data_IF_994942559405
#
_entry.id   IF_994942559405
#
_cell.length_a   1.000
_cell.length_b   1.000
_cell.length_c   1.000
_cell.angle_alpha   90.00
_cell.angle_beta   90.00
_cell.angle_gamma   90.00
#
_symmetry.space_group_name_H-M   'P 1'
#
loop_
_entity.id
_entity.type
_entity.pdbx_description
1 polymer ?
#
# COMPACT_ATOMS: atom_id res chain seq x y z
N UNK A 1 18.91 13.06 -43.98
CA UNK A 1 19.07 12.03 -44.55
C UNK A 1 17.81 12.17 -45.73
N UNK A 2 16.97 12.33 -45.54
CA UNK A 2 15.53 12.81 -46.54
C UNK A 2 15.08 13.61 -46.56
N UNK A 3 15.31 14.28 -47.81
CA UNK A 3 14.09 15.84 -47.98
C UNK A 3 12.91 15.21 -49.08
N UNK A 4 11.75 16.10 -48.51
CA UNK A 4 10.52 16.52 -49.27
C UNK A 4 11.04 16.23 -50.97
N UNK A 5 10.36 15.41 -51.73
CA UNK A 5 10.61 15.49 -53.07
C UNK A 5 9.47 16.24 -53.64
N UNK A 6 9.51 16.38 -54.73
CA UNK A 6 8.62 17.98 -55.56
C UNK A 6 7.26 16.35 -56.23
N UNK A 7 7.20 15.36 -55.93
CA UNK A 7 5.95 14.80 -55.93
C UNK A 7 5.89 14.20 -54.04
N UNK A 8 4.34 14.63 -54.47
CA UNK A 8 3.25 14.10 -53.38
C UNK A 8 3.53 13.33 -52.54
N UNK A 9 3.52 12.87 -51.09
CA UNK A 9 4.64 11.67 -50.49
C UNK A 9 5.58 10.99 -51.27
N UNK A 10 5.89 11.72 -51.61
CA UNK A 10 7.56 11.26 -51.46
C UNK A 10 9.01 11.46 -51.20
N UNK A 11 9.70 11.29 -51.20
CA UNK A 11 11.07 12.06 -50.32
C UNK A 11 12.62 11.46 -51.20
N UNK A 12 13.13 12.53 -51.19
CA UNK A 12 14.73 12.42 -51.90
C UNK A 12 15.82 12.51 -51.00
N UNK A 13 16.28 10.95 -51.69
CA UNK A 13 17.58 10.98 -50.49
C UNK A 13 18.71 11.69 -50.70
N UNK A 14 19.07 12.53 -49.62
CA UNK A 14 19.77 13.99 -49.64
C UNK A 14 21.41 13.17 -50.51
N UNK A 15 21.72 12.44 -50.10
CA UNK A 15 23.14 12.11 -51.33
C UNK A 15 23.20 11.69 -52.42
N UNK A 16 22.23 11.34 -52.86
CA UNK A 16 22.10 10.90 -54.68
C UNK A 16 21.49 12.16 -55.35
N UNK A 17 22.01 12.22 -56.66
CA UNK A 17 20.93 13.66 -57.42
C UNK A 17 19.79 12.91 -58.32
N UNK A 18 19.15 11.83 -57.91
CA UNK A 18 17.88 10.98 -57.82
C UNK A 18 17.03 11.89 -57.34
N UNK A 19 15.70 11.77 -57.81
CA UNK A 19 14.48 12.20 -57.34
C UNK A 19 13.32 11.56 -56.98
N UNK A 20 12.26 11.72 -55.97
CA UNK A 20 11.58 10.73 -55.64
C UNK A 20 11.63 9.36 -55.41
N UNK A 21 12.34 8.82 -54.96
CA UNK A 21 12.97 7.40 -55.03
C UNK A 21 12.69 6.96 -53.61
N UNK A 22 12.27 7.65 -52.70
CA UNK A 22 11.95 6.90 -50.92
C UNK A 22 10.35 7.31 -50.88
N UNK A 23 9.50 6.31 -50.34
CA UNK A 23 8.18 6.43 -50.24
C UNK A 23 7.50 6.01 -48.80
N UNK A 24 6.92 6.64 -48.12
CA UNK A 24 6.75 7.03 -47.05
C UNK A 24 4.99 6.39 -46.73
N UNK A 25 5.04 5.15 -46.48
CA UNK A 25 3.19 4.79 -46.16
C UNK A 25 3.01 4.90 -44.40
N UNK A 26 1.44 4.88 -44.69
CA UNK A 26 0.87 5.61 -43.38
C UNK A 26 1.55 5.88 -42.22
N UNK A 27 2.57 6.86 -42.69
CA UNK A 27 3.36 7.78 -41.69
C UNK A 27 3.86 7.12 -40.60
N UNK A 28 4.11 5.77 -41.06
CA UNK A 28 4.78 4.42 -39.72
C UNK A 28 6.08 4.20 -40.77
N UNK A 29 5.88 3.58 -42.01
CA UNK A 29 6.91 2.74 -42.94
C UNK A 29 7.78 3.47 -44.04
N UNK A 30 9.14 3.78 -44.10
CA UNK A 30 9.87 4.09 -45.16
C UNK A 30 10.18 2.72 -45.84
N UNK A 31 10.24 3.15 -47.45
CA UNK A 31 10.89 2.66 -48.27
C UNK A 31 11.32 2.86 -49.72
N UNK A 32 12.62 2.39 -49.56
CA UNK A 32 14.09 3.13 -50.39
C UNK A 32 14.19 2.45 -51.42
N UNK A 33 14.13 3.25 -53.11
CA UNK A 33 14.25 2.18 -53.93
C UNK A 33 15.51 2.74 -54.34
N UNK A 34 16.21 3.65 -54.10
CA UNK A 34 17.71 4.11 -54.57
C UNK A 34 18.98 2.97 -54.01
N UNK A 35 19.72 2.18 -54.68
CA UNK A 35 19.94 1.88 -54.91
C UNK A 35 21.60 2.14 -53.57
N UNK A 36 21.89 2.90 -53.70
CA UNK A 36 22.76 3.25 -52.67
C UNK A 36 22.81 3.99 -51.51
N UNK A 37 21.01 4.09 -51.24
CA UNK A 37 20.98 4.46 -49.76
C UNK A 37 20.73 2.81 -49.16
N UNK A 38 21.38 2.79 -48.02
CA UNK A 38 21.42 1.55 -46.83
C UNK A 38 20.70 1.30 -46.49
N UNK A 39 19.17 1.51 -46.87
CA UNK A 39 17.92 1.25 -46.51
C UNK A 39 17.00 0.51 -47.90
N UNK A 40 17.98 0.35 -49.06
CA UNK A 40 17.26 0.55 -50.22
C UNK A 40 16.94 -1.11 -49.95
N UNK A 41 15.59 -0.90 -50.60
CA UNK A 41 14.96 -2.88 -51.14
C UNK A 41 14.09 -2.79 -49.67
N UNK A 42 14.29 -2.35 -48.79
CA UNK A 42 13.53 -2.52 -47.43
C UNK A 42 12.23 -1.66 -46.45
N UNK A 43 11.26 -2.24 -46.31
CA UNK A 43 10.33 -1.59 -45.62
C UNK A 43 10.87 -1.70 -43.97
N UNK A 44 10.90 -0.02 -43.67
CA UNK A 44 11.44 -0.14 -42.29
C UNK A 44 10.84 0.93 -41.17
N UNK A 45 10.53 0.98 -40.25
CA UNK A 45 10.26 1.88 -39.31
C UNK A 45 11.08 2.47 -38.98
N UNK A 46 10.67 3.47 -38.33
CA UNK A 46 11.91 4.89 -38.12
C UNK A 46 12.65 4.53 -37.20
N UNK A 47 12.74 3.68 -36.35
CA UNK A 47 13.46 3.13 -35.78
C UNK A 47 14.56 2.53 -36.41
N UNK A 48 14.19 1.59 -37.20
CA UNK A 48 15.40 0.90 -37.90
C UNK A 48 15.79 1.53 -38.97
N UNK A 49 15.17 2.57 -39.53
CA UNK A 49 15.45 3.76 -40.54
C UNK A 49 16.68 4.55 -39.77
N UNK A 50 16.70 5.18 -38.78
CA UNK A 50 18.11 5.71 -38.09
C UNK A 50 18.54 4.72 -37.95
N UNK A 51 18.40 3.97 -37.27
CA UNK A 51 19.56 2.59 -36.97
C UNK A 51 20.64 2.62 -37.97
N UNK A 52 20.03 2.14 -39.11
CA UNK A 52 20.55 1.57 -40.70
C UNK A 52 21.64 2.60 -40.59
N UNK A 53 21.09 4.28 -40.90
CA UNK A 53 21.55 5.08 -41.51
C UNK A 53 22.83 5.40 -40.36
N UNK A 54 22.50 5.37 -39.08
CA UNK A 54 23.41 5.85 -38.09
C UNK A 54 24.81 4.74 -37.86
N UNK A 55 24.25 3.95 -37.55
CA UNK A 55 24.99 2.39 -37.20
C UNK A 55 25.47 1.17 -38.42
N UNK A 56 24.51 1.93 -39.13
CA UNK A 56 25.13 0.25 -40.52
C UNK A 56 24.01 -0.61 -40.46
N UNK A 57 23.92 -1.71 -40.82
CA UNK A 57 23.54 -3.17 -40.76
C UNK A 57 24.38 -4.27 -41.31
N UNK A 58 25.93 -4.03 -41.00
CA UNK A 58 26.75 -5.29 -40.85
C UNK A 58 26.81 -6.16 -39.70
N UNK A 59 26.57 -5.17 -38.94
CA UNK A 59 26.47 -5.97 -37.39
C UNK A 59 25.12 -5.36 -36.68
N UNK A 60 23.94 -6.35 -37.10
CA UNK A 60 22.37 -5.75 -36.73
C UNK A 60 22.28 -5.83 -34.99
N UNK A 61 23.08 -7.11 -34.31
CA UNK A 61 22.96 -6.73 -32.97
C UNK A 61 23.82 -5.44 -32.45
N UNK A 62 25.16 -5.10 -32.65
CA UNK A 62 25.63 -4.35 -32.80
C UNK A 62 24.80 -2.78 -32.58
N UNK A 63 24.46 -2.72 -33.87
CA UNK A 63 23.66 -1.07 -34.20
C UNK A 63 22.21 -1.32 -33.53
N UNK A 64 21.67 -2.45 -33.80
CA UNK A 64 20.36 -2.34 -32.55
C UNK A 64 20.84 -2.09 -31.10
N UNK A 65 22.05 -2.66 -30.90
CA UNK A 65 21.98 -2.06 -29.68
C UNK A 65 22.55 -0.37 -29.17
N UNK A 66 23.14 0.39 -30.56
CA UNK A 66 24.20 1.78 -30.18
C UNK A 66 22.09 2.12 -30.65
N UNK A 67 21.40 1.79 -31.59
CA UNK A 67 20.31 2.72 -31.43
C UNK A 67 19.48 3.14 -30.18
N UNK A 68 19.44 1.27 -29.52
CA UNK A 68 18.89 1.29 -28.13
C UNK A 68 19.29 2.27 -27.19
N UNK A 69 20.31 2.43 -27.03
CA UNK A 69 20.82 3.51 -26.21
C UNK A 69 20.72 5.31 -27.00
N UNK A 70 21.00 4.94 -28.28
CA UNK A 70 20.60 6.63 -28.27
C UNK A 70 18.78 6.82 -28.12
N UNK A 71 18.24 6.01 -28.75
CA UNK A 71 16.40 6.23 -28.31
C UNK A 71 16.50 6.38 -26.76
N UNK A 72 16.70 5.64 -26.02
CA UNK A 72 16.40 5.83 -24.64
C UNK A 72 17.58 7.36 -24.00
N UNK A 73 18.27 7.39 -24.86
CA UNK A 73 19.18 9.09 -24.40
C UNK A 73 18.08 10.23 -24.76
N UNK A 74 17.41 10.52 -25.59
CA UNK A 74 16.20 11.00 -25.65
C UNK A 74 15.28 11.17 -24.84
N UNK A 75 15.15 12.55 -24.04
CA UNK A 75 14.18 12.99 -23.17
C UNK A 75 12.88 12.65 -23.74
N UNK A 76 12.08 13.11 -25.02
CA UNK A 76 11.46 13.08 -25.23
C UNK A 76 10.80 11.45 -25.43
N UNK A 77 11.91 10.35 -25.49
CA UNK A 77 11.58 8.91 -26.13
C UNK A 77 11.47 8.03 -24.60
N UNK A 78 12.18 8.50 -23.92
CA UNK A 78 12.04 8.75 -22.14
C UNK A 78 10.30 9.11 -21.69
N UNK A 79 10.13 10.10 -21.83
CA UNK A 79 8.86 11.20 -21.27
C UNK A 79 7.64 9.42 -22.18
N UNK A 80 7.88 9.78 -23.38
CA UNK A 80 6.52 8.82 -24.03
C UNK A 80 6.54 7.45 -23.56
N UNK A 81 7.75 6.61 -22.87
CA UNK A 81 8.05 5.67 -22.83
C UNK A 81 6.94 5.16 -21.30
N UNK A 82 7.70 6.44 -20.64
CA UNK A 82 7.04 6.74 -19.12
C UNK A 82 4.93 6.69 -19.34
N UNK A 83 5.12 7.90 -20.29
CA UNK A 83 3.49 7.91 -20.24
C UNK A 83 2.78 6.80 -20.84
N UNK A 84 3.46 5.73 -21.98
CA UNK A 84 2.66 4.22 -22.01
C UNK A 84 2.57 3.49 -21.02
N UNK A 85 3.72 3.27 -20.14
CA UNK A 85 3.26 1.98 -18.76
C UNK A 85 2.58 2.94 -17.62
N UNK A 86 2.75 4.34 -17.30
CA UNK A 86 1.52 4.69 -16.47
C UNK A 86 -0.27 4.79 -16.70
N UNK A 87 0.23 5.11 -18.72
CA UNK A 87 -0.81 4.39 -19.62
C UNK A 87 -2.20 3.14 -19.31
N UNK A 88 -1.02 1.96 -19.81
CA UNK A 88 -0.76 0.73 -19.77
C UNK A 88 -1.54 0.33 -18.07
N UNK A 89 -0.76 0.59 -17.04
CA UNK A 89 -1.00 0.59 -15.45
C UNK A 89 -2.67 1.23 -15.60
N UNK A 90 -2.35 2.36 -16.10
CA UNK A 90 -3.62 3.21 -15.67
C UNK A 90 -4.92 2.49 -16.68
N UNK A 91 -4.84 2.07 -17.54
CA UNK A 91 -6.13 1.33 -18.18
C UNK A 91 -6.58 0.58 -16.82
N UNK A 92 -6.39 -0.52 -15.80
CA UNK A 92 -7.08 -0.91 -15.08
C UNK A 92 -7.04 -0.15 -13.64
N UNK A 93 -7.24 1.42 -13.62
CA UNK A 93 -7.28 2.48 -12.64
C UNK A 93 -8.40 3.37 -13.05
N UNK A 94 -9.44 3.88 -12.01
CA UNK A 94 -10.27 4.65 -12.30
C UNK A 94 -9.37 5.91 -11.84
N UNK A 95 -10.11 6.89 -11.98
CA UNK A 95 -10.05 8.64 -12.47
C UNK A 95 -9.18 9.35 -11.08
N UNK A 96 -8.58 8.62 -10.07
CA UNK A 96 -7.93 9.36 -8.75
C UNK A 96 -6.50 9.33 -9.02
N UNK A 97 -5.94 9.16 -9.85
CA UNK A 97 -4.71 8.51 -9.94
C UNK A 97 -3.35 9.81 -10.14
N UNK A 98 -3.50 11.11 -9.88
CA UNK A 98 -2.57 12.06 -9.42
C UNK A 98 -1.21 11.30 -9.15
N UNK A 99 -1.17 10.17 -8.19
CA UNK A 99 -0.14 9.87 -7.29
C UNK A 99 1.23 8.92 -8.43
N UNK A 100 0.56 8.68 -9.60
CA UNK A 100 1.37 7.83 -10.78
C UNK A 100 2.31 8.98 -11.03
N UNK A 101 2.02 10.05 -11.25
CA UNK A 101 2.77 11.05 -11.89
C UNK A 101 3.98 11.32 -10.79
N UNK A 102 3.55 11.10 -9.76
CA UNK A 102 4.98 11.29 -8.71
C UNK A 102 5.99 10.25 -8.46
N UNK A 103 5.86 9.06 -9.44
CA UNK A 103 6.53 7.89 -9.04
C UNK A 103 7.59 7.96 -9.93
N UNK A 104 8.91 7.42 -9.31
CA UNK A 104 10.05 7.98 -9.78
C UNK A 104 10.61 6.82 -10.86
N UNK A 105 11.61 6.76 -11.81
CA UNK A 105 11.52 5.99 -13.10
C UNK A 105 13.27 5.96 -13.13
N UNK A 106 13.64 4.83 -13.48
CA UNK A 106 15.15 4.79 -13.92
C UNK A 106 15.35 5.62 -15.64
N UNK A 107 16.04 6.74 -15.49
CA UNK A 107 16.11 7.47 -16.89
C UNK A 107 16.62 6.61 -18.17
N UNK A 108 17.39 5.28 -17.76
CA UNK A 108 18.03 4.73 -18.80
C UNK A 108 17.33 3.54 -19.27
N UNK A 109 16.16 2.82 -18.44
CA UNK A 109 14.98 2.07 -19.04
C UNK A 109 13.79 2.20 -18.70
N UNK A 110 13.30 3.38 -18.29
CA UNK A 110 11.73 3.50 -18.05
C UNK A 110 11.15 2.74 -17.07
N UNK A 111 11.89 1.77 -16.20
CA UNK A 111 11.62 1.06 -15.27
C UNK A 111 11.11 1.71 -13.94
N UNK A 112 10.21 1.51 -13.59
CA UNK A 112 9.84 2.22 -12.16
C UNK A 112 11.32 1.69 -11.35
N UNK A 113 11.66 2.87 -10.42
CA UNK A 113 12.91 3.04 -9.59
C UNK A 113 12.68 2.16 -8.53
N UNK A 114 13.10 1.01 -7.90
CA UNK A 114 12.97 0.21 -6.80
C UNK A 114 13.61 0.97 -5.44
N UNK A 115 12.61 1.60 -5.57
CA UNK A 115 12.94 3.19 -4.18
C UNK A 115 11.75 2.65 -2.99
N UNK A 116 12.34 3.18 -1.59
CA UNK A 116 11.21 3.05 -0.82
C UNK A 116 10.15 4.01 -1.12
N UNK A 117 10.28 5.45 -1.75
CA UNK A 117 9.70 6.23 -2.24
C UNK A 117 8.35 5.72 -3.31
N UNK A 118 8.72 5.33 -3.89
CA UNK A 118 8.19 4.26 -4.73
C UNK A 118 7.17 3.38 -4.10
N UNK A 119 7.36 2.47 -3.68
CA UNK A 119 6.64 1.71 -2.78
C UNK A 119 6.10 2.08 -1.36
N UNK A 120 6.41 3.31 -1.06
CA UNK A 120 5.17 3.78 0.00
C UNK A 120 3.90 4.31 -1.15
N UNK A 121 4.54 5.16 -1.94
CA UNK A 121 3.11 5.62 -2.75
C UNK A 121 2.65 4.62 -3.28
N UNK A 122 2.78 3.41 -3.87
CA UNK A 122 2.26 2.70 -3.87
C UNK A 122 1.07 1.65 -3.01
N UNK A 123 1.83 1.75 -1.42
CA UNK A 123 0.97 1.31 -0.67
C UNK A 123 0.30 2.00 0.00
N UNK A 124 0.31 3.57 0.15
CA UNK A 124 -0.15 4.21 0.03
C UNK A 124 -1.92 5.03 -0.36
N UNK A 125 -1.92 4.58 -1.75
CA UNK A 125 -2.55 4.57 -2.99
C UNK A 125 -3.39 3.80 -3.60
N UNK A 126 -2.75 2.57 -3.53
CA UNK A 126 -3.62 1.78 -4.52
C UNK A 126 -4.17 1.25 -3.55
N UNK A 127 -5.90 1.20 -4.21
CA UNK A 127 -7.12 0.93 -3.53
C UNK A 127 -7.50 -0.28 -2.63
N UNK A 128 -6.62 -1.24 -3.58
CA UNK A 128 -6.38 -2.69 -3.27
C UNK A 128 -5.50 -2.63 -2.01
N UNK A 129 -4.46 -2.18 -1.51
CA UNK A 129 -3.46 -2.04 -0.97
C UNK A 129 -3.82 -1.15 0.83
N UNK A 130 -4.97 -0.46 0.62
CA UNK A 130 -5.20 -0.23 1.31
C UNK A 130 -6.07 -0.76 2.77
N UNK A 131 -5.94 -2.12 2.76
CA UNK A 131 -6.78 -3.01 3.94
C UNK A 131 -5.94 -3.19 5.05
N UNK A 132 -4.81 -2.80 5.69
CA UNK A 132 -4.27 -3.00 6.76
C UNK A 132 -3.34 -1.45 7.31
N UNK A 133 -3.15 -1.86 8.70
CA UNK A 133 -2.75 -1.09 9.78
C UNK A 133 -2.25 -1.53 10.96
N UNK A 134 -1.54 -0.63 11.32
CA UNK A 134 -1.18 -0.80 12.99
C UNK A 134 -1.88 -0.82 14.18
N UNK A 135 -2.28 -2.01 14.74
CA UNK A 135 -3.14 -1.91 15.70
C UNK A 135 -2.25 -1.72 17.07
N UNK A 136 -2.42 -0.69 17.84
CA UNK A 136 -1.83 0.03 18.69
C UNK A 136 -1.78 -0.71 20.28
N UNK A 137 -2.95 -1.35 20.44
CA UNK A 137 -3.75 -2.05 21.47
C UNK A 137 -3.03 -4.05 21.51
N UNK A 138 -2.99 -4.54 19.87
CA UNK A 138 -2.61 -5.57 20.01
C UNK A 138 -0.86 -5.74 19.88
N UNK A 139 -0.19 -4.23 19.76
CA UNK A 139 1.04 -4.08 18.96
C UNK A 139 1.75 -4.63 18.11
N UNK A 140 0.70 -5.40 17.15
CA UNK A 140 0.75 -6.01 15.77
C UNK A 140 -0.06 -5.29 14.58
N UNK A 141 0.16 -5.66 12.97
CA UNK A 141 -0.42 -4.94 12.14
C UNK A 141 -1.52 -5.80 12.14
N UNK A 142 -2.92 -5.55 11.30
CA UNK A 142 -3.57 -6.49 11.34
C UNK A 142 -4.54 -5.91 9.84
N UNK A 143 -5.13 -6.65 9.52
CA UNK A 143 -6.30 -6.50 8.26
C UNK A 143 -7.22 -5.88 8.64
N UNK A 144 -7.64 -4.48 8.18
CA UNK A 144 -8.94 -3.70 8.57
C UNK A 144 -9.84 -3.40 7.43
N UNK A 145 -9.66 -4.40 6.20
CA UNK A 145 -10.25 -3.97 5.22
C UNK A 145 -10.11 -5.41 4.09
N UNK A 146 -10.66 -5.26 3.05
CA UNK A 146 -10.39 -6.26 1.80
C UNK A 146 -9.12 -6.38 1.71
N UNK A 147 -9.00 -7.72 1.24
CA UNK A 147 -7.57 -7.85 0.47
C UNK A 147 -8.17 -8.46 -0.79
N UNK A 148 -6.93 -8.32 -1.89
CA UNK A 148 -7.04 -9.00 -3.48
C UNK A 148 -6.33 -10.07 -3.00
N UNK A 149 -6.36 -11.30 -1.84
CA UNK A 149 -6.23 -12.48 -1.69
C UNK A 149 -7.23 -13.10 -0.80
N UNK A 150 -7.61 -14.51 -1.04
CA UNK A 150 -7.99 -15.19 0.05
C UNK A 150 -7.62 -14.58 1.18
N UNK A 151 -7.96 -15.04 2.68
CA UNK A 151 -8.13 -15.08 4.04
C UNK A 151 -8.77 -16.09 4.52
N UNK A 152 -8.50 -16.59 5.77
CA UNK A 152 -9.27 -16.97 6.65
C UNK A 152 -10.11 -16.25 7.37
N UNK A 153 -11.31 -16.21 7.38
CA UNK A 153 -12.11 -15.39 8.08
C UNK A 153 -11.77 -15.39 9.75
N UNK A 154 -11.51 -16.09 10.54
CA UNK A 154 -10.73 -16.34 11.66
C UNK A 154 -9.76 -15.25 11.90
N UNK A 155 -9.06 -15.07 11.54
CA UNK A 155 -7.65 -14.24 11.50
C UNK A 155 -7.57 -12.77 10.93
N UNK A 156 -7.54 -11.93 11.84
CA UNK A 156 -7.09 -10.40 11.31
C UNK A 156 -5.97 -9.93 11.33
N UNK A 157 -5.62 -10.66 11.88
CA UNK A 157 -4.11 -10.08 11.75
C UNK A 157 -3.25 -10.43 10.63
N UNK A 158 -2.17 -9.58 10.53
CA UNK A 158 -1.34 -9.78 9.47
C UNK A 158 -0.40 -11.16 9.43
N UNK A 159 0.03 -12.10 8.36
CA UNK A 159 0.63 -13.41 8.68
C UNK A 159 1.82 -13.23 7.89
N UNK A 160 2.80 -14.01 7.56
CA UNK A 160 4.19 -14.17 6.24
C UNK A 160 3.26 -14.63 4.99
N UNK A 161 2.20 -15.42 5.22
CA UNK A 161 1.52 -15.82 3.85
C UNK A 161 0.96 -14.48 3.12
N UNK A 162 0.34 -13.36 4.01
CA UNK A 162 -0.01 -12.06 3.25
C UNK A 162 1.17 -11.29 2.83
N UNK A 163 2.06 -11.30 3.85
CA UNK A 163 3.46 -11.17 2.72
C UNK A 163 3.81 -11.23 1.35
N UNK A 164 4.06 -12.64 1.82
CA UNK A 164 4.10 -13.17 0.54
C UNK A 164 2.98 -12.72 -1.02
N UNK A 165 1.71 -12.66 -0.48
CA UNK A 165 0.49 -12.72 -2.21
C UNK A 165 1.02 -10.65 -1.73
N UNK A 166 1.35 -9.89 -0.80
CA UNK A 166 1.77 -8.20 -0.74
C UNK A 166 2.47 -8.01 -2.24
N UNK A 167 4.12 -8.95 -1.86
CA UNK A 167 5.22 -9.30 -2.43
C UNK A 167 4.78 -9.23 -4.13
N UNK A 168 3.90 -10.57 -4.13
CA UNK A 168 3.88 -11.24 -5.55
C UNK A 168 3.14 -10.32 -6.15
N UNK A 169 1.99 -9.79 -5.78
CA UNK A 169 1.19 -8.85 -5.82
C UNK A 169 1.48 -7.64 -6.87
N UNK A 170 2.58 -7.12 -5.88
CA UNK A 170 3.39 -5.81 -6.04
C UNK A 170 4.26 -5.84 -7.38
N UNK A 171 5.26 -7.03 -7.48
CA UNK A 171 6.21 -7.19 -8.56
C UNK A 171 5.22 -7.50 -9.81
N UNK A 172 4.11 -8.32 -10.13
CA UNK A 172 3.41 -8.24 -11.12
C UNK A 172 2.69 -7.03 -11.67
N UNK A 173 2.07 -6.28 -11.06
CA UNK A 173 1.58 -5.05 -11.08
C UNK A 173 2.73 -3.65 -11.42
N UNK A 174 4.01 -3.81 -10.95
CA UNK A 174 4.67 -2.52 -10.56
C UNK A 174 6.52 -3.02 -10.22
N UNK A 175 6.61 -4.10 -10.92
CA UNK A 175 8.16 -4.82 -10.58
C UNK A 175 8.62 -4.99 -9.38
N UNK A 176 9.83 -5.60 -9.29
CA UNK A 176 10.12 -6.33 -8.50
C UNK A 176 11.02 -4.77 -7.28
N UNK A 177 10.43 -5.55 -6.10
CA UNK A 177 11.30 -4.48 -5.08
C UNK A 177 12.43 -5.21 -4.42
N UNK A 178 13.54 -5.04 -3.43
CA UNK A 178 14.39 -5.12 -2.79
C UNK A 178 13.56 -5.70 -1.46
N UNK A 179 13.37 -6.78 -0.53
CA UNK A 179 13.19 -7.39 0.54
C UNK A 179 13.13 -5.80 1.51
N UNK A 180 14.37 -5.60 1.51
CA UNK A 180 14.61 -4.68 2.48
C UNK A 180 13.04 -2.92 2.35
N UNK A 181 13.23 -2.97 1.19
CA UNK A 181 12.49 -1.83 0.55
C UNK A 181 10.93 -2.14 0.74
N UNK A 182 10.51 -3.33 0.52
CA UNK A 182 9.22 -4.15 1.23
C UNK A 182 9.26 -3.78 3.16
N UNK A 183 9.96 -4.21 3.83
CA UNK A 183 10.06 -4.30 5.08
C UNK A 183 10.02 -2.88 5.04
N UNK A 184 11.05 -1.83 4.77
CA UNK A 184 10.82 -0.12 5.16
C UNK A 184 9.25 0.24 5.20
N UNK A 185 9.28 0.09 4.38
CA UNK A 185 7.79 0.29 3.40
C UNK A 185 6.59 -0.07 3.97
N UNK A 186 6.06 -1.51 4.17
CA UNK A 186 5.49 -2.02 4.75
C UNK A 186 4.88 -1.66 6.27
N UNK A 187 5.87 -1.56 7.00
CA UNK A 187 6.48 -0.99 8.29
C UNK A 187 5.73 0.46 8.44
N UNK A 188 6.61 1.05 7.85
CA UNK A 188 6.01 2.80 7.89
C UNK A 188 4.68 2.83 7.36
N UNK A 189 3.81 2.33 6.05
CA UNK A 189 2.59 3.36 5.62
C UNK A 189 1.50 2.04 6.81
N UNK A 190 2.08 0.76 7.11
CA UNK A 190 1.06 0.46 8.59
C UNK A 190 0.89 1.27 9.92
N UNK A 191 2.64 1.59 9.99
CA UNK A 191 2.58 2.70 11.45
C UNK A 191 1.98 4.20 11.18
N UNK A 192 1.66 4.66 9.83
CA UNK A 192 1.43 5.57 9.53
C UNK A 192 -0.18 5.44 9.62
N UNK A 193 -0.91 4.45 9.29
CA UNK A 193 -1.93 4.38 9.47
C UNK A 193 -2.63 3.21 11.15
N UNK A 194 -1.98 3.89 11.74
CA UNK A 194 -2.30 3.09 13.00
C UNK A 194 -3.48 3.51 13.31
N UNK A 195 -3.84 2.70 14.22
CA UNK A 195 -5.41 2.95 14.87
C UNK A 195 -4.84 2.51 16.79
N UNK A 196 -5.78 2.91 17.41
CA UNK A 196 -6.44 1.94 18.63
C UNK A 196 -7.87 1.51 18.66
N UNK A 197 -8.29 0.45 18.63
CA UNK A 197 -9.81 -0.05 18.72
C UNK A 197 -10.49 0.51 19.59
N UNK A 198 -9.98 0.18 21.32
CA UNK A 198 -10.87 0.89 22.18
C UNK A 198 -11.21 2.30 22.22
N UNK A 199 -10.14 2.86 21.81
CA UNK A 199 -9.53 4.35 21.83
C UNK A 199 -10.81 5.20 20.75
N UNK A 200 -10.68 4.00 19.72
CA UNK A 200 -12.03 4.45 18.48
C UNK A 200 -13.06 4.74 19.28
N UNK A 201 -13.75 3.31 19.37
CA UNK A 201 -15.03 3.03 19.99
C UNK A 201 -15.23 4.25 20.92
N UNK A 202 -14.10 4.40 22.08
CA UNK A 202 -14.91 5.18 23.36
C UNK A 202 -15.10 6.92 22.35
N UNK A 203 -14.19 7.19 21.66
CA UNK A 203 -14.39 8.32 20.72
C UNK A 203 -15.72 8.29 19.88
N UNK A 204 -16.05 7.32 19.35
CA UNK A 204 -17.53 7.22 18.85
C UNK A 204 -18.73 7.50 19.62
N UNK A 205 -18.56 7.47 20.75
CA UNK A 205 -19.93 6.80 21.12
C UNK A 205 -20.88 8.70 21.40
N UNK A 206 -21.87 8.70 21.29
CA UNK A 206 -22.76 9.73 21.46
C UNK A 206 -22.23 11.11 22.63
N UNK A 207 -22.75 11.92 22.29
CA UNK A 207 -21.90 13.01 23.45
C UNK A 207 -23.20 12.81 25.30
N UNK A 208 -22.49 12.70 26.04
CA UNK A 208 -22.98 12.15 27.01
C UNK A 208 -24.28 13.17 27.50
N UNK A 209 -25.29 12.24 27.99
CA UNK A 209 -26.52 13.03 28.08
C UNK A 209 -26.66 13.96 30.14
N UNK A 210 -25.68 14.03 30.32
CA UNK A 210 -26.18 14.99 31.72
C UNK A 210 -26.06 13.56 32.65
N UNK A 211 -26.64 12.42 32.40
CA UNK A 211 -27.56 11.42 33.61
C UNK A 211 -26.07 10.55 34.02
N UNK A 212 -25.73 10.80 36.00
CA UNK A 212 -24.78 10.29 35.85
C UNK A 212 -25.16 8.26 36.34
N UNK A 213 -24.79 7.15 35.77
CA UNK A 213 -25.01 6.08 35.57
C UNK A 213 -23.82 5.17 35.92
N UNK A 214 -22.50 5.49 35.86
CA UNK A 214 -21.35 4.94 36.27
C UNK A 214 -21.38 4.61 37.55
N UNK A 215 -21.47 5.13 38.52
CA UNK A 215 -21.70 5.28 40.48
C UNK A 215 -22.95 3.78 40.65
N UNK A 216 -23.17 3.50 39.96
CA UNK A 216 -24.51 2.61 40.19
C UNK A 216 -24.50 1.14 39.73
N UNK A 217 -23.46 1.21 38.75
CA UNK A 217 -23.17 0.09 37.86
C UNK A 217 -23.33 -1.31 38.55
N UNK A 218 -22.40 -1.37 39.68
CA UNK A 218 -22.44 -2.60 40.60
C UNK A 218 -23.64 -2.73 41.37
N UNK A 219 -24.09 -1.60 42.05
CA UNK A 219 -25.51 -1.64 43.23
C UNK A 219 -26.82 -2.21 41.75
N UNK A 220 -26.55 -1.53 40.44
CA UNK A 220 -28.04 -2.12 39.50
C UNK A 220 -28.08 -3.81 39.22
N UNK A 221 -26.63 -3.79 39.02
CA UNK A 221 -26.62 -5.08 38.18
C UNK A 221 -26.32 -6.12 38.95
N UNK A 222 -25.19 -5.92 39.97
CA UNK A 222 -24.68 -7.12 40.82
C UNK A 222 -25.06 -6.93 42.25
N UNK A 223 -26.08 -6.45 42.36
CA UNK A 223 -26.62 -6.24 43.30
C UNK A 223 -25.95 -5.64 44.93
N UNK A 224 -24.93 -4.72 44.46
CA UNK A 224 -24.13 -4.28 45.53
C UNK A 224 -24.90 -3.64 46.49
N UNK A 225 -24.51 -3.65 47.68
CA UNK A 225 -25.07 -2.37 48.87
C UNK A 225 -24.53 -1.35 48.24
N UNK A 226 -26.28 -0.37 48.42
CA UNK A 226 -25.69 1.22 47.90
C UNK A 226 -25.07 1.97 49.28
N UNK A 227 -23.97 1.88 49.22
CA UNK A 227 -23.32 2.57 50.30
C UNK A 227 -22.00 3.52 49.42
N UNK A 228 -21.86 4.98 50.14
CA UNK A 228 -20.82 5.84 49.31
C UNK A 228 -19.66 4.90 49.32
N UNK A 229 -19.22 4.04 49.54
CA UNK A 229 -17.62 3.16 49.44
C UNK A 229 -18.18 2.73 48.09
N UNK A 230 -19.10 1.72 48.19
CA UNK A 230 -19.13 1.07 46.62
C UNK A 230 -19.27 2.12 45.35
N UNK A 231 -20.07 2.98 45.40
CA UNK A 231 -20.37 4.37 44.85
C UNK A 231 -19.12 4.92 44.10
N UNK A 232 -18.34 4.94 44.84
CA UNK A 232 -16.62 6.00 44.77
C UNK A 232 -16.04 4.93 44.08
N UNK A 233 -15.93 3.55 44.44
CA UNK A 233 -14.72 2.30 43.83
C UNK A 233 -15.49 2.02 42.47
N UNK A 234 -16.69 1.66 42.26
CA UNK A 234 -17.36 1.65 41.01
C UNK A 234 -16.96 2.82 39.67
N UNK A 235 -16.92 4.33 40.52
CA UNK A 235 -16.92 5.02 39.55
C UNK A 235 -15.44 5.10 39.33
N UNK A 236 -14.76 5.04 40.06
CA UNK A 236 -12.46 4.67 40.23
C UNK A 236 -12.69 4.32 39.03
N UNK A 237 -13.05 3.03 39.43
CA UNK A 237 -12.52 1.53 38.69
C UNK A 237 -12.96 1.81 36.46
N UNK A 238 -14.15 2.39 36.33
CA UNK A 238 -14.37 2.58 35.29
C UNK A 238 -13.74 3.85 34.45
N UNK A 239 -13.75 4.95 35.30
CA UNK A 239 -12.77 6.21 34.88
C UNK A 239 -11.29 5.80 34.94
N UNK A 240 -10.98 4.79 35.63
CA UNK A 240 -9.78 4.26 35.48
C UNK A 240 -8.93 3.51 33.91
N UNK A 241 -9.92 2.34 34.15
CA UNK A 241 -9.92 1.73 32.64
C UNK A 241 -10.34 2.98 31.31
N UNK A 242 -11.16 3.36 31.34
CA UNK A 242 -11.13 4.71 30.37
C UNK A 242 -9.79 5.56 30.70
N UNK A 243 -9.53 6.13 31.30
CA UNK A 243 -8.48 6.70 31.94
C UNK A 243 -7.04 6.32 31.13
N UNK A 244 -6.90 4.70 31.41
CA UNK A 244 -5.30 4.06 30.88
C UNK A 244 -5.47 3.88 29.38
N UNK A 245 -6.95 3.81 28.60
CA UNK A 245 -6.69 3.92 27.01
C UNK A 245 -6.31 5.25 26.42
N UNK A 246 -7.15 6.60 27.37
CA UNK A 246 -6.39 7.51 26.61
C UNK A 246 -5.80 7.89 27.44
N UNK A 247 -4.65 8.03 28.14
CA UNK A 247 -3.65 8.43 28.56
C UNK A 247 -2.71 6.89 29.04
N UNK A 248 -1.87 6.42 28.15
CA UNK A 248 -0.90 5.09 28.48
C UNK A 248 -0.23 5.52 29.70
N UNK A 249 -0.28 4.67 30.22
CA UNK A 249 1.14 4.79 31.58
C UNK A 249 0.62 5.54 33.03
N UNK A 250 -1.05 5.96 32.75
CA UNK A 250 -2.10 6.62 33.80
C UNK A 250 -1.46 5.21 35.12
N UNK A 251 -1.27 6.40 36.61
CA UNK A 251 -0.92 5.14 37.66
C UNK A 251 -2.01 5.03 37.74
N UNK A 252 -2.99 3.70 37.99
CA UNK A 252 -4.09 2.68 39.13
C UNK A 252 -3.85 1.55 39.54
N UNK A 253 -3.42 1.79 40.76
CA UNK A 253 -2.82 0.66 41.24
C UNK A 253 -4.18 -0.54 42.38
N UNK A 254 -5.09 0.10 42.01
CA UNK A 254 -6.12 -0.78 42.73
C UNK A 254 -6.55 -1.46 42.20
N UNK A 255 -7.10 -3.04 42.23
CA UNK A 255 -7.84 -4.01 41.83
C UNK A 255 -9.24 -4.45 42.45
N UNK A 256 -10.29 -3.86 41.58
CA UNK A 256 -11.47 -4.12 42.69
C UNK A 256 -11.47 -5.93 42.32
N UNK A 257 -12.20 -6.17 43.69
CA UNK A 257 -13.04 -7.79 43.51
C UNK A 257 -14.15 -7.61 43.99
N UNK A 258 -14.54 -8.84 43.19
CA UNK A 258 -16.12 -8.97 43.43
C UNK A 258 -16.37 -10.60 43.77
N UNK A 259 -16.48 -10.06 45.22
CA UNK A 259 -17.21 -11.56 45.35
C UNK A 259 -18.92 -11.57 45.74
N UNK A 260 -19.71 -12.72 46.02
CA UNK A 260 -20.62 -12.86 45.84
C UNK A 260 -21.29 -14.20 45.02
N UNK A 261 -22.54 -14.49 44.88
CA UNK A 261 -22.71 -16.08 44.54
C UNK A 261 -22.17 -16.21 42.83
N UNK A 262 -22.21 -17.38 42.81
CA UNK A 262 -21.93 -17.92 41.18
C UNK A 262 -23.47 -17.29 40.29
N UNK A 263 -23.22 -16.72 39.06
CA UNK A 263 -23.97 -16.70 37.83
C UNK A 263 -24.88 -14.46 38.48
N UNK A 264 -24.50 -14.37 39.15
CA UNK A 264 -25.05 -12.45 39.64
C UNK A 264 -24.58 -12.19 38.49
N UNK A 265 -23.59 -12.22 37.70
CA UNK A 265 -23.35 -11.55 36.31
C UNK A 265 -21.99 -10.72 36.54
N UNK A 266 -21.19 -11.34 37.59
CA UNK A 266 -19.38 -10.46 37.89
C UNK A 266 -18.93 -10.16 36.35
N UNK A 267 -18.57 -11.58 36.08
CA UNK A 267 -17.68 -11.03 34.59
C UNK A 267 -18.71 -10.67 33.21
N UNK A 268 -19.88 -11.05 33.20
CA UNK A 268 -20.74 -10.57 32.09
C UNK A 268 -21.04 -9.17 32.30
N UNK A 269 -20.59 -8.41 33.64
CA UNK A 269 -20.85 -6.70 33.59
C UNK A 269 -19.43 -6.36 32.72
N UNK A 270 -18.45 -6.89 33.12
CA UNK A 270 -17.16 -6.19 32.35
C UNK A 270 -17.07 -6.27 30.79
N UNK A 271 -17.53 -7.95 30.46
CA UNK A 271 -17.56 -8.16 28.71
C UNK A 271 -18.17 -7.01 28.56
N UNK A 272 -19.95 -6.81 28.73
CA UNK A 272 -20.52 -6.25 28.08
C UNK A 272 -20.28 -4.86 27.65
N UNK A 273 -19.29 -4.08 28.71
CA UNK A 273 -18.96 -2.91 28.76
C UNK A 273 -17.30 -2.85 28.19
N UNK A 274 -16.61 -3.83 27.92
CA UNK A 274 -15.55 -3.92 26.98
C UNK A 274 -15.74 -4.20 25.39
N UNK A 275 -17.29 -4.79 25.28
CA UNK A 275 -17.39 -5.83 23.76
C UNK A 275 -16.76 -7.16 24.16
N UNK A 276 -17.38 -8.19 23.84
CA UNK A 276 -16.59 -10.03 23.79
C UNK A 276 -15.36 -9.29 23.21
N UNK A 277 -14.93 -9.22 22.01
CA UNK A 277 -13.45 -8.87 21.28
C UNK A 277 -12.50 -8.23 22.11
N UNK A 278 -12.90 -7.59 23.05
CA UNK A 278 -11.41 -6.81 24.16
C UNK A 278 -11.93 -7.47 25.07
N UNK A 279 -12.58 -8.40 25.61
CA UNK A 279 -12.64 -9.10 26.90
C UNK A 279 -11.49 -10.72 26.60
N UNK A 280 -10.81 -10.54 27.91
CA UNK A 280 -9.71 -12.10 27.99
C UNK A 280 -10.53 -12.29 29.42
N UNK A 281 -10.40 -13.75 29.71
CA UNK A 281 -10.48 -14.71 30.91
C UNK A 281 -9.38 -15.33 31.17
N UNK A 282 -8.06 -15.24 30.13
CA UNK A 282 -6.95 -16.32 30.42
C UNK A 282 -6.29 -15.83 31.26
N UNK A 283 -6.02 -14.64 31.77
CA UNK A 283 -5.03 -14.25 33.02
C UNK A 283 -5.55 -15.09 34.33
N UNK A 284 -4.41 -15.50 34.54
CA UNK A 284 -4.16 -15.97 35.83
C UNK A 284 -3.69 -15.57 36.65
N UNK A 285 -3.59 -15.07 38.22
CA UNK A 285 -2.85 -14.76 39.54
C UNK A 285 -1.37 -14.86 39.14
N UNK A 286 -1.35 -16.64 38.90
CA UNK A 286 -0.10 -17.01 38.58
C UNK A 286 1.10 -16.33 37.39
N UNK A 287 -0.05 -15.67 36.40
CA UNK A 287 0.58 -15.17 35.02
C UNK A 287 1.43 -13.84 35.37
N UNK A 288 0.50 -13.31 36.40
CA UNK A 288 0.76 -11.90 36.79
C UNK A 288 2.47 -11.45 36.91
N UNK A 289 3.27 -12.90 37.40
CA UNK A 289 4.66 -12.72 37.77
C UNK A 289 5.57 -12.83 36.32
N UNK A 290 5.18 -13.38 35.40
CA UNK A 290 5.95 -13.94 34.29
C UNK A 290 5.88 -12.83 32.90
N UNK A 291 6.63 -12.79 32.03
CA UNK A 291 6.57 -11.97 30.56
C UNK A 291 5.59 -12.73 30.01
N UNK A 292 4.60 -14.00 30.26
CA UNK A 292 3.89 -14.38 29.91
C UNK A 292 2.45 -13.99 29.96
N UNK A 293 2.14 -12.95 31.16
CA UNK A 293 1.24 -12.27 31.55
C UNK A 293 0.86 -11.09 30.45
N UNK A 294 2.00 -10.38 30.21
CA UNK A 294 2.65 -9.14 29.60
C UNK A 294 1.57 -9.36 28.15
N UNK A 295 2.29 -10.68 27.65
CA UNK A 295 1.67 -11.18 26.22
C UNK A 295 0.38 -11.88 26.21
N UNK A 296 -0.28 -12.33 27.32
CA UNK A 296 -1.71 -12.55 27.09
C UNK A 296 -2.18 -11.57 27.46
N UNK A 297 -2.04 -10.24 27.56
CA UNK A 297 -2.82 -8.58 27.87
C UNK A 297 -2.88 -8.06 26.53
N UNK A 298 -2.09 -8.79 25.22
CA UNK A 298 -2.09 -7.89 24.11
C UNK A 298 -3.20 -7.77 23.81
N UNK A 299 -3.88 -6.99 23.22
CA UNK A 299 -4.80 -6.64 22.25
C UNK A 299 -6.10 -6.42 23.28
N UNK A 300 -6.43 -6.77 24.56
CA UNK A 300 -7.65 -6.87 25.53
C UNK A 300 -7.82 -5.34 26.36
N UNK A 301 -8.65 -5.24 26.84
CA UNK A 301 -8.90 -3.72 27.54
C UNK A 301 -9.38 -4.29 29.40
#
# INVERSE_FOLDING_TARGET
>A
VYEPSAMEGRYDYIPTDSSAGVVVYDDKFAYSHHATDPACGKLLNAFDLVRIHRFGDDDEKKSFKQMTELALSDDTVKENLAAERIAQAGEDFSDDADWHKRLHFVPRSGALENSVWNLNLILENDPDLQGFAFNDMANRIQVTGEMPWDRPERNSFWRDADSAQLKSLVDIRYGEFTTRNYDVSFTQVAEDRHFHPVRDYLNSLPKWDGVKRVEELFIKYLQADDTEYVRIITRKTFAAAVARVMCPGIKFDCVPVLDGEQGIGKSSIVKDLVTPEYYSESLSLTDMDDKAGAEKLQGFW
#
